data_IF_263244043134
#
_entry.id   IF_263244043134
#
_cell.length_a   1.000
_cell.length_b   1.000
_cell.length_c   1.000
_cell.angle_alpha   90.00
_cell.angle_beta   90.00
_cell.angle_gamma   90.00
#
_symmetry.space_group_name_H-M   'P 1'
#
loop_
_entity.id
_entity.type
_entity.pdbx_description
1 polymer ?
#
# COMPACT_ATOMS: atom_id res chain seq x y z
N UNK A 1 -19.88 8.74 4.50
CA UNK A 1 -18.37 9.06 4.06
C UNK A 1 -17.51 9.84 4.67
N UNK A 2 -16.23 9.40 4.76
CA UNK A 2 -14.82 9.95 5.27
C UNK A 2 -14.52 10.46 4.23
N UNK A 3 -13.07 12.30 4.30
CA UNK A 3 -12.16 12.56 3.74
C UNK A 3 -10.96 12.06 4.11
N UNK A 4 -10.18 11.82 3.09
CA UNK A 4 -8.79 11.09 3.81
C UNK A 4 -7.96 12.11 3.28
N UNK A 5 -6.97 12.66 3.88
CA UNK A 5 -6.04 13.26 3.47
C UNK A 5 -4.58 13.20 3.61
N UNK A 6 -4.27 13.19 2.40
CA UNK A 6 -2.52 12.11 2.31
C UNK A 6 -1.49 13.30 1.45
N UNK A 7 -0.34 13.07 2.45
CA UNK A 7 0.62 13.87 2.02
C UNK A 7 0.97 14.66 2.49
N UNK A 8 1.76 15.83 2.75
CA UNK A 8 1.84 17.62 2.79
C UNK A 8 1.65 18.59 2.48
N UNK A 9 2.43 19.72 2.66
CA UNK A 9 1.85 21.41 2.11
C UNK A 9 2.35 21.02 0.67
N UNK A 10 3.65 20.35 0.25
CA UNK A 10 3.66 20.69 -1.45
C UNK A 10 3.03 19.16 -2.35
N UNK A 11 3.11 18.22 -1.87
CA UNK A 11 2.43 17.45 -2.49
C UNK A 11 0.88 16.87 -1.36
N UNK A 12 -0.28 16.99 -2.08
CA UNK A 12 -1.24 16.50 -1.23
C UNK A 12 -2.42 16.05 -2.43
N UNK A 13 -3.45 15.25 -1.38
CA UNK A 13 -4.40 14.88 -1.84
C UNK A 13 -5.61 14.50 -1.05
N UNK A 14 -7.15 14.79 -1.44
CA UNK A 14 -7.66 14.27 -0.79
C UNK A 14 -8.93 12.95 -1.41
N UNK A 15 -8.97 11.84 -0.59
CA UNK A 15 -9.67 10.62 -0.83
C UNK A 15 -10.79 10.83 -0.58
N UNK A 16 -12.07 10.33 -1.12
CA UNK A 16 -13.05 9.93 -0.76
C UNK A 16 -14.23 8.67 -0.29
N UNK A 17 -13.99 8.00 0.88
CA UNK A 17 -14.32 6.38 0.92
C UNK A 17 -15.47 6.66 1.83
N UNK A 18 -15.89 5.45 2.46
CA UNK A 18 -17.13 4.44 3.36
C UNK A 18 -15.98 4.33 4.81
N UNK A 19 -16.28 5.02 5.45
CA UNK A 19 -15.26 4.94 6.80
C UNK A 19 -15.49 3.40 7.01
N UNK A 20 -17.13 2.55 6.59
CA UNK A 20 -16.50 1.30 7.08
C UNK A 20 -15.75 0.26 6.00
N UNK A 21 -15.23 0.73 4.97
CA UNK A 21 -14.61 -0.09 4.23
C UNK A 21 -13.08 0.24 5.00
N UNK A 22 -12.93 1.35 4.80
CA UNK A 22 -11.31 1.73 5.51
C UNK A 22 -11.61 1.15 7.25
N UNK A 23 -12.30 0.94 7.91
CA UNK A 23 -12.64 0.12 9.31
C UNK A 23 -12.42 -1.55 9.02
N UNK A 24 -13.18 -2.58 8.08
CA UNK A 24 -13.03 -3.07 7.55
C UNK A 24 -11.70 -4.04 7.20
N UNK A 25 -10.92 -2.92 6.48
CA UNK A 25 -9.63 -3.20 5.33
C UNK A 25 -8.51 -3.16 6.62
N UNK A 26 -8.47 -2.42 7.69
CA UNK A 26 -6.92 -1.72 8.62
C UNK A 26 -7.81 -1.87 9.72
N UNK A 27 -6.96 -2.67 10.17
CA UNK A 27 -7.22 -2.39 12.49
C UNK A 27 -6.22 -0.85 12.50
N UNK A 28 -5.31 -0.55 11.88
CA UNK A 28 -5.06 1.48 11.84
C UNK A 28 -6.11 1.99 11.76
N UNK A 29 -6.82 1.93 10.68
CA UNK A 29 -8.43 2.57 10.18
C UNK A 29 -9.89 2.36 11.20
N UNK A 30 -9.32 1.37 11.69
CA UNK A 30 -10.54 0.95 13.32
C UNK A 30 -10.42 1.58 14.41
N UNK A 31 -8.92 1.35 14.59
CA UNK A 31 -8.83 2.08 16.24
C UNK A 31 -8.82 3.82 15.65
N UNK A 32 -8.68 4.38 14.64
CA UNK A 32 -8.39 5.87 14.35
C UNK A 32 -9.97 6.39 14.18
N UNK A 33 -10.95 5.09 13.71
CA UNK A 33 -12.12 5.35 13.23
C UNK A 33 -13.27 5.41 14.57
N UNK A 34 -13.14 4.61 15.27
CA UNK A 34 -13.87 4.41 16.60
C UNK A 34 -13.19 4.84 18.05
N UNK A 35 -12.43 5.66 17.92
CA UNK A 35 -11.51 6.41 19.28
C UNK A 35 -12.12 7.18 19.74
N UNK A 36 -11.84 7.74 20.64
CA UNK A 36 -12.23 9.17 21.00
C UNK A 36 -11.66 10.52 20.51
N UNK A 37 -11.09 9.70 19.04
CA UNK A 37 -9.97 11.05 18.18
C UNK A 37 -11.32 11.46 17.53
N UNK A 38 -10.34 12.82 17.53
CA UNK A 38 -11.31 14.02 16.18
C UNK A 38 -11.75 13.61 15.17
N UNK A 39 -10.89 12.70 14.40
CA UNK A 39 -11.44 12.12 13.13
C UNK A 39 -12.56 11.47 13.30
N UNK A 40 -13.12 10.86 14.36
CA UNK A 40 -14.91 10.21 14.42
C UNK A 40 -15.63 11.30 14.55
N UNK A 41 -15.12 12.59 15.07
CA UNK A 41 -16.13 13.85 14.92
C UNK A 41 -16.00 14.57 13.53
N UNK A 42 -14.93 14.77 13.27
CA UNK A 42 -14.96 15.46 12.36
C UNK A 42 -14.75 14.74 10.48
N UNK A 43 -15.01 13.70 10.66
CA UNK A 43 -15.06 12.87 9.58
C UNK A 43 -13.93 12.39 8.63
N UNK A 44 -12.80 12.85 9.00
CA UNK A 44 -11.55 13.77 8.17
C UNK A 44 -10.48 12.33 8.84
N UNK A 45 -9.34 12.38 8.38
CA UNK A 45 -8.36 11.62 8.51
C UNK A 45 -7.02 12.00 7.76
N UNK A 46 -6.06 12.58 8.79
CA UNK A 46 -5.07 13.58 8.01
C UNK A 46 -3.59 12.05 7.92
N UNK A 47 -3.33 12.15 6.77
CA UNK A 47 -1.99 10.73 6.56
C UNK A 47 -0.67 11.87 6.00
N UNK A 48 -0.39 13.13 7.00
CA UNK A 48 0.68 13.93 6.33
C UNK A 48 1.87 13.53 5.73
N UNK A 49 2.03 12.28 6.07
CA UNK A 49 3.93 11.54 6.05
C UNK A 49 3.75 10.55 4.89
N UNK A 50 2.58 9.99 4.48
CA UNK A 50 2.12 9.19 3.15
C UNK A 50 2.19 9.77 2.24
N UNK A 51 2.57 8.69 1.44
CA UNK A 51 2.45 8.91 -0.30
C UNK A 51 1.40 9.65 -0.72
N UNK A 52 0.88 9.96 -1.61
CA UNK A 52 -0.71 10.25 -2.22
C UNK A 52 -0.54 9.20 -3.50
N UNK A 53 0.72 9.02 -3.71
CA UNK A 53 0.64 7.81 -5.07
C UNK A 53 0.40 6.09 -4.03
N UNK A 54 1.02 6.33 -3.18
CA UNK A 54 0.87 4.78 -2.88
C UNK A 54 -0.80 4.86 -1.90
N UNK A 55 -1.01 5.63 -1.38
CA UNK A 55 -2.52 5.90 -1.25
C UNK A 55 -3.39 5.46 -2.01
N UNK A 56 -3.26 6.51 -3.25
CA UNK A 56 -3.91 5.91 -4.23
C UNK A 56 -4.25 4.61 -5.08
N UNK A 57 -3.19 3.76 -4.83
CA UNK A 57 -3.34 2.37 -5.00
C UNK A 57 -4.22 1.69 -3.81
N UNK A 58 -3.51 1.49 -2.69
CA UNK A 58 -4.12 1.13 -1.87
C UNK A 58 -6.02 1.75 -1.95
N UNK A 59 -6.30 2.75 -2.64
CA UNK A 59 -7.57 3.48 -2.36
C UNK A 59 -8.56 2.60 -3.54
N UNK A 60 -7.42 2.48 -4.60
CA UNK A 60 -8.08 1.62 -5.68
C UNK A 60 -8.61 0.40 -5.40
N UNK A 61 -7.59 -0.90 -4.23
CA UNK A 61 -7.52 -2.13 -3.76
C UNK A 61 -8.50 -2.05 -2.93
N UNK A 62 -8.90 -1.08 -2.27
CA UNK A 62 -9.98 -0.55 -1.62
C UNK A 62 -11.54 -0.68 -2.20
N UNK A 63 -11.95 -0.11 -2.92
CA UNK A 63 -12.69 0.01 -3.59
C UNK A 63 -12.97 -1.56 -5.00
N UNK A 64 -11.71 -2.43 -5.33
CA UNK A 64 -11.86 -3.01 -6.38
C UNK A 64 -11.25 -4.43 -6.26
N UNK A 65 -10.81 -4.56 -5.12
CA UNK A 65 -9.79 -5.69 -4.51
C UNK A 65 -8.24 -5.34 -5.83
N UNK A 66 -8.53 -4.83 -6.45
CA UNK A 66 -7.29 -4.57 -7.23
C UNK A 66 -6.06 -3.52 -7.27
N UNK A 67 -5.16 -3.85 -8.14
CA UNK A 67 -4.01 -2.71 -7.81
C UNK A 67 -4.17 -1.75 -9.15
N UNK A 68 -4.54 -2.65 -10.19
CA UNK A 68 -4.45 -1.84 -11.70
C UNK A 68 -5.05 -2.56 -12.23
N UNK A 69 -5.46 -2.05 -13.69
CA UNK A 69 -6.35 -2.66 -14.79
C UNK A 69 -5.81 -4.22 -15.33
N UNK A 70 -5.97 -5.46 -15.34
CA UNK A 70 -5.50 -6.38 -15.63
C UNK A 70 -6.30 -6.12 -17.02
N UNK A 71 -5.97 -6.00 -18.29
CA UNK A 71 -6.75 -5.65 -19.92
C UNK A 71 -6.32 -6.85 -20.41
N UNK A 72 -6.80 -7.39 -20.99
CA UNK A 72 -6.93 -8.87 -22.28
C UNK A 72 -5.54 -8.38 -23.02
N UNK A 73 -5.33 -7.34 -23.53
CA UNK A 73 -4.37 -6.54 -24.78
C UNK A 73 -3.00 -5.93 -24.23
N UNK A 74 -2.50 -6.31 -25.08
CA UNK A 74 -0.76 -6.34 -25.12
C UNK A 74 -0.21 -4.84 -24.80
N UNK A 75 -1.34 -3.90 -25.15
CA UNK A 75 -0.81 -2.28 -24.62
C UNK A 75 -1.09 -1.92 -23.26
N UNK A 76 -1.27 -2.83 -21.82
CA UNK A 76 -0.97 -2.37 -20.95
C UNK A 76 -0.26 -2.49 -20.13
N UNK A 77 0.60 -2.65 -20.26
CA UNK A 77 2.01 -2.90 -19.66
C UNK A 77 2.60 -1.54 -18.86
N UNK A 78 2.07 -0.42 -19.37
CA UNK A 78 2.44 0.83 -19.15
C UNK A 78 1.48 1.14 -17.36
N UNK A 79 0.32 0.89 -17.04
CA UNK A 79 0.12 0.67 -15.76
C UNK A 79 -0.04 -0.23 -14.75
N UNK A 80 0.99 -1.11 -14.58
CA UNK A 80 1.83 -2.06 -13.52
C UNK A 80 2.83 -1.06 -13.04
N UNK A 81 2.40 -1.01 -11.54
CA UNK A 81 3.28 -0.21 -10.69
C UNK A 81 4.96 -1.22 -10.96
N UNK A 82 5.56 0.11 -10.69
CA UNK A 82 6.90 -0.84 -10.38
C UNK A 82 7.38 -1.92 -9.21
N UNK A 83 8.32 -1.95 -9.23
CA UNK A 83 9.33 -3.04 -7.84
C UNK A 83 9.20 -1.87 -6.82
N UNK A 84 9.58 -0.78 -6.62
CA UNK A 84 9.65 0.19 -5.64
C UNK A 84 8.53 0.67 -5.06
N UNK A 85 7.57 0.59 -6.57
CA UNK A 85 6.16 1.36 -5.84
C UNK A 85 5.33 0.24 -5.30
N UNK A 86 5.58 -1.16 -5.54
CA UNK A 86 5.08 -1.96 -5.03
C UNK A 86 6.05 -2.23 -3.51
N UNK A 87 6.85 -2.17 -3.43
CA UNK A 87 7.59 -2.59 -2.15
C UNK A 87 7.30 -1.38 -0.74
N UNK A 88 7.04 0.10 -1.64
CA UNK A 88 6.36 1.00 -1.14
C UNK A 88 5.01 0.82 -0.17
N UNK A 89 4.39 0.03 -1.56
CA UNK A 89 3.07 -0.06 -1.06
C UNK A 89 2.90 -1.37 0.16
N UNK A 90 3.70 -1.96 0.01
CA UNK A 90 3.76 -3.30 1.04
C UNK A 90 4.55 -2.49 2.33
N UNK A 91 5.38 -1.56 2.40
CA UNK A 91 5.88 -1.00 3.45
C UNK A 91 4.07 0.02 4.36
N UNK A 92 3.32 0.32 3.54
CA UNK A 92 2.28 0.88 3.83
C UNK A 92 1.65 0.06 4.42
N UNK A 93 1.20 -1.28 3.37
CA UNK A 93 0.47 -1.98 4.35
C UNK A 93 0.39 -2.67 5.98
N UNK A 94 1.68 -2.72 5.96
CA UNK A 94 2.10 -3.11 7.35
C UNK A 94 2.18 -2.39 8.52
N UNK A 95 2.25 -0.59 7.82
CA UNK A 95 2.38 0.31 8.79
C UNK A 95 0.88 0.53 9.59
N UNK A 96 0.24 0.02 8.22
CA UNK A 96 -1.38 0.69 8.71
C UNK A 96 -2.24 -1.02 8.60
N UNK A 97 -1.43 -1.98 9.52
CA UNK A 97 -2.18 -2.82 9.44
C UNK A 97 -3.30 -3.63 8.11
N UNK A 98 -3.07 -3.69 7.09
CA UNK A 98 -3.63 -4.02 6.05
C UNK A 98 -3.37 -5.31 5.89
N UNK A 99 -3.53 -6.82 6.08
CA UNK A 99 -3.32 -7.92 5.91
C UNK A 99 -3.10 -8.43 4.55
N UNK A 100 -4.63 -8.12 4.03
CA UNK A 100 -4.83 -7.97 2.49
C UNK A 100 -3.98 -7.58 1.52
N UNK A 101 -3.95 -6.33 1.62
CA UNK A 101 -2.46 -5.99 0.90
C UNK A 101 -1.51 -6.12 0.84
N UNK A 102 -0.85 -6.58 1.91
CA UNK A 102 0.46 -7.01 2.21
C UNK A 102 0.72 -8.13 1.64
N UNK A 103 -0.25 -9.47 1.38
CA UNK A 103 -0.25 -10.42 0.62
C UNK A 103 -0.32 -10.11 -0.60
N UNK A 104 -1.19 -9.03 -1.34
CA UNK A 104 -1.12 -8.62 -2.52
C UNK A 104 0.10 -7.74 -3.49
N UNK A 105 0.57 -7.18 -2.40
CA UNK A 105 1.58 -6.80 -2.98
C UNK A 105 3.11 -7.07 -3.02
N UNK A 106 3.07 -8.36 -2.11
CA UNK A 106 4.26 -9.35 -2.01
C UNK A 106 4.06 -10.57 -3.24
N UNK A 107 3.07 -10.80 -3.52
CA UNK A 107 2.24 -11.16 -5.20
C UNK A 107 2.60 -10.69 -6.10
N UNK A 108 2.69 -9.21 -6.53
CA UNK A 108 3.45 -8.50 -7.85
C UNK A 108 4.55 -8.41 -7.74
N UNK A 109 5.08 -7.99 -6.47
CA UNK A 109 6.58 -8.21 -5.86
C UNK A 109 7.46 -9.29 -6.72
N UNK A 110 7.05 -10.54 -6.51
CA UNK A 110 7.37 -11.69 -6.84
C UNK A 110 6.76 -11.80 -8.47
N UNK A 111 6.05 -11.86 -8.93
CA UNK A 111 5.72 -11.69 -10.30
C UNK A 111 6.66 -10.69 -11.27
N UNK A 112 6.88 -9.59 -10.17
CA UNK A 112 7.85 -8.68 -11.13
C UNK A 112 9.14 -9.33 -11.02
N UNK A 113 10.08 -9.88 -10.22
CA UNK A 113 10.96 -10.93 -10.00
C UNK A 113 10.75 -11.88 -10.48
N UNK A 114 10.58 -12.66 -10.65
CA UNK A 114 10.00 -13.80 -12.04
C UNK A 114 9.80 -13.50 -13.34
N UNK A 115 9.11 -12.27 -13.68
CA UNK A 115 9.43 -11.91 -14.91
C UNK A 115 10.50 -11.14 -15.41
N UNK A 116 11.35 -10.40 -14.87
CA UNK A 116 11.73 -9.39 -14.98
C UNK A 116 13.53 -9.97 -14.68
N UNK A 117 13.76 -10.48 -13.67
CA UNK A 117 14.71 -11.74 -13.31
C UNK A 117 15.75 -10.53 -12.77
N UNK A 118 15.39 -9.38 -11.91
CA UNK A 118 15.87 -8.47 -11.41
C UNK A 118 15.26 -8.42 -10.16
N UNK A 119 16.48 -7.98 -9.03
CA UNK A 119 16.23 -7.37 -7.90
C UNK A 119 17.45 -6.57 -7.57
N UNK A 120 17.18 -5.37 -7.57
CA UNK A 120 17.83 -4.31 -6.67
C UNK A 120 18.48 -4.68 -5.82
N UNK A 121 19.80 -4.45 -5.32
CA UNK A 121 20.93 -4.40 -4.83
C UNK A 121 21.26 -3.94 -3.28
N UNK A 122 19.82 -2.34 -3.54
CA UNK A 122 19.95 -1.67 -2.69
C UNK A 122 18.58 -2.10 -1.67
N UNK A 123 17.82 -3.27 -2.09
CA UNK A 123 16.74 -3.51 -1.58
C UNK A 123 17.16 -4.41 -0.02
N UNK A 124 18.29 -4.91 -0.23
CA UNK A 124 19.03 -5.49 0.98
C UNK A 124 19.30 -5.15 2.49
N UNK A 125 19.71 -3.18 2.19
CA UNK A 125 20.11 -2.13 2.48
C UNK A 125 18.94 -2.01 2.85
N UNK A 126 17.64 -1.78 2.23
CA UNK A 126 16.45 -1.38 3.11
C UNK A 126 15.45 -2.06 3.83
N UNK A 127 15.77 -3.27 2.91
CA UNK A 127 15.20 -4.51 4.13
C UNK A 127 15.26 -4.70 6.00
N UNK A 128 17.12 -4.64 5.75
CA UNK A 128 17.99 -4.58 6.89
C UNK A 128 17.25 -3.26 8.09
N UNK A 129 16.54 -2.43 7.51
CA UNK A 129 15.88 -1.76 8.42
C UNK A 129 14.31 -1.66 8.52
N UNK A 130 13.45 -2.75 8.22
CA UNK A 130 11.98 -3.62 8.39
C UNK A 130 12.75 -4.46 8.93
N UNK A 131 12.20 -5.02 10.67
CA UNK A 131 13.29 -6.22 11.26
C UNK A 131 12.13 -7.14 11.72
N UNK A 132 11.10 -7.19 10.87
CA UNK A 132 10.36 -8.29 11.03
C UNK A 132 10.13 -8.66 9.89
N UNK A 133 9.02 -8.00 9.18
CA UNK A 133 8.54 -8.36 7.77
C UNK A 133 9.59 -8.31 6.51
N UNK A 134 10.69 -7.59 6.71
CA UNK A 134 12.04 -7.87 6.04
C UNK A 134 12.58 -9.07 5.88
N UNK A 135 13.05 -9.79 7.10
CA UNK A 135 13.18 -10.88 6.72
C UNK A 135 13.09 -12.14 5.86
N UNK A 136 11.15 -12.09 6.12
CA UNK A 136 10.39 -13.24 5.43
C UNK A 136 10.42 -12.67 4.02
N UNK A 137 10.39 -11.71 3.80
CA UNK A 137 10.75 -11.28 2.03
C UNK A 137 12.00 -11.52 1.69
N UNK A 138 13.49 -11.26 2.49
CA UNK A 138 14.34 -11.82 2.25
C UNK A 138 14.75 -13.67 2.55
N UNK A 139 13.61 -13.79 2.97
CA UNK A 139 14.07 -15.49 2.84
C UNK A 139 13.27 -15.69 1.97
N UNK A 140 12.20 -15.43 1.26
CA UNK A 140 11.40 -15.68 -0.03
C UNK A 140 12.21 -15.55 -1.09
N UNK A 141 13.10 -14.34 -1.53
CA UNK A 141 14.00 -14.37 -1.93
C UNK A 141 15.35 -14.83 -2.69
N UNK A 142 15.48 -15.23 -1.28
CA UNK A 142 17.06 -16.17 -0.81
C UNK A 142 16.73 -17.95 -1.80
N UNK A 143 15.09 -18.22 -1.40
CA UNK A 143 14.51 -19.27 -1.55
C UNK A 143 14.11 -19.29 -3.39
N UNK A 144 14.12 -18.43 -4.12
CA UNK A 144 13.97 -18.37 -5.54
C UNK A 144 15.25 -18.58 -6.95
#
# INVERSE_FOLDING_TARGET
>A
IIRVHVGGDQFSETFQTYGGLLRKSSGYFLRALEGLFIEASTKQVNLPTEDPDIFRLFFRYLNTGRLYETQIDEQAHQDRPSFWTLFRLWVFADAHDIEGLEDIAISEILNNVCCNGFIPIDLILELEGHTVCGVLLYEMLVEL
#
